data_IF_588511488669
#
_entry.id   IF_588511488669
#
_cell.length_a   1.000
_cell.length_b   1.000
_cell.length_c   1.000
_cell.angle_alpha   90.00
_cell.angle_beta   90.00
_cell.angle_gamma   90.00
#
_symmetry.space_group_name_H-M   'P 1'
#
loop_
_entity.id
_entity.type
_entity.pdbx_description
1 polymer ?
#
# COMPACT_ATOMS: atom_id res chain seq x y z
N UNK A 1 -2.89 9.97 17.26
CA UNK A 1 -2.35 8.79 16.44
C UNK A 1 -2.69 7.69 16.76
N UNK A 2 -2.69 7.01 17.94
CA UNK A 2 -3.43 6.13 18.48
C UNK A 2 -4.42 5.45 18.24
N UNK A 3 -5.45 5.66 17.64
CA UNK A 3 -6.72 4.93 16.97
C UNK A 3 -5.99 4.85 15.41
N UNK A 4 -5.16 5.70 15.16
CA UNK A 4 -4.62 5.07 13.60
C UNK A 4 -3.98 4.17 13.32
N UNK A 5 -3.51 3.77 14.67
CA UNK A 5 -2.55 2.16 14.53
C UNK A 5 -3.15 1.60 14.79
N UNK A 6 -4.23 1.51 15.52
CA UNK A 6 -5.32 0.61 15.62
C UNK A 6 -5.94 0.30 14.63
N UNK A 7 -6.42 1.25 13.71
CA UNK A 7 -7.20 0.92 12.29
C UNK A 7 -6.30 0.12 11.35
N UNK A 8 -5.06 0.96 11.35
CA UNK A 8 -4.28 0.20 10.05
C UNK A 8 -3.88 -1.25 10.52
N UNK A 9 -3.67 -1.78 11.99
CA UNK A 9 -3.40 -3.20 12.71
C UNK A 9 -4.90 -3.83 12.35
N UNK A 10 -6.24 -3.52 12.43
CA UNK A 10 -7.15 -3.75 12.05
C UNK A 10 -7.26 -4.38 10.74
N UNK A 11 -6.93 -3.52 9.93
CA UNK A 11 -6.85 -3.49 8.52
C UNK A 11 -6.35 -4.94 8.23
N UNK A 12 -4.53 -4.79 8.81
CA UNK A 12 -3.86 -6.07 8.46
C UNK A 12 -4.09 -7.15 8.69
N UNK A 13 -4.90 -7.12 9.81
CA UNK A 13 -5.54 -8.71 10.29
C UNK A 13 -6.93 -9.04 9.03
N UNK A 14 -7.25 -8.06 9.06
CA UNK A 14 -8.48 -8.42 7.86
C UNK A 14 -8.20 -8.97 6.65
N UNK A 15 -6.80 -7.90 6.11
CA UNK A 15 -6.02 -8.55 4.61
C UNK A 15 -5.68 -9.85 5.12
N UNK A 16 -4.78 -10.14 5.93
CA UNK A 16 -4.55 -11.53 5.98
C UNK A 16 -5.37 -12.52 6.35
N UNK A 17 -6.23 -12.33 6.80
CA UNK A 17 -7.67 -13.05 6.73
C UNK A 17 -8.20 -13.42 5.72
N UNK A 18 -8.47 -12.91 4.94
CA UNK A 18 -9.06 -12.65 3.68
C UNK A 18 -7.93 -13.45 2.50
N UNK A 19 -6.30 -13.23 2.51
CA UNK A 19 -5.16 -13.66 2.25
C UNK A 19 -5.91 -15.43 2.64
N UNK A 20 -5.76 -15.85 3.73
CA UNK A 20 -5.74 -17.28 4.52
C UNK A 20 -7.10 -17.70 3.42
N UNK A 21 -8.29 -17.36 3.57
CA UNK A 21 -9.58 -17.84 3.26
C UNK A 21 -9.10 -18.14 1.70
N UNK A 22 -8.69 -17.37 0.86
CA UNK A 22 -8.29 -17.01 -0.27
C UNK A 22 -7.83 -18.62 -0.55
N UNK A 23 -6.64 -18.77 -0.06
CA UNK A 23 -5.86 -20.03 -0.07
C UNK A 23 -6.11 -21.20 0.19
N UNK A 24 -6.74 -21.14 1.51
CA UNK A 24 -7.80 -22.36 1.67
C UNK A 24 -9.02 -22.82 0.75
N UNK A 25 -9.11 -21.87 0.47
CA UNK A 25 -10.65 -22.04 -0.93
C UNK A 25 -9.76 -22.98 -2.49
N UNK A 26 -8.60 -22.46 -2.91
CA UNK A 26 -8.24 -22.46 -3.64
C UNK A 26 -7.39 -23.51 -3.76
N UNK A 27 -6.32 -24.08 -2.39
CA UNK A 27 -5.64 -25.06 -1.85
C UNK A 27 -6.31 -26.61 -1.66
N UNK A 28 -7.80 -26.57 -0.70
CA UNK A 28 -8.47 -27.69 -0.34
C UNK A 28 -9.35 -27.66 -0.82
N UNK A 29 -10.53 -26.56 -1.25
CA UNK A 29 -11.88 -26.75 -1.82
C UNK A 29 -12.11 -27.01 -2.96
N UNK A 30 -10.96 -26.43 -4.02
CA UNK A 30 -10.85 -26.23 -5.43
C UNK A 30 -9.74 -27.44 -5.84
N UNK A 31 -9.06 -28.27 -4.58
CA UNK A 31 -8.23 -29.53 -5.02
C UNK A 31 -8.56 -30.11 -6.08
N UNK A 32 -7.66 -30.43 -7.25
CA UNK A 32 -7.84 -31.53 -8.27
C UNK A 32 -8.68 -30.71 -9.45
N UNK A 33 -9.53 -29.42 -9.30
CA UNK A 33 -10.07 -29.00 -10.69
C UNK A 33 -9.92 -28.20 -11.41
N UNK A 34 -9.16 -28.14 -12.70
CA UNK A 34 -8.20 -26.47 -12.99
C UNK A 34 -9.19 -25.72 -13.41
N UNK A 35 -10.52 -26.46 -13.69
CA UNK A 35 -11.69 -25.30 -14.21
C UNK A 35 -11.64 -24.02 -12.77
N UNK A 36 -11.93 -24.73 -12.01
CA UNK A 36 -12.02 -23.61 -10.85
C UNK A 36 -10.65 -23.16 -10.53
N UNK A 37 -9.70 -22.45 -11.01
CA UNK A 37 -8.55 -22.61 -11.15
C UNK A 37 -8.58 -20.78 -11.39
N UNK A 38 -9.20 -20.87 -12.62
CA UNK A 38 -9.26 -19.62 -13.72
C UNK A 38 -10.22 -18.84 -13.01
N UNK A 39 -11.36 -19.01 -12.10
CA UNK A 39 -11.94 -18.06 -11.60
C UNK A 39 -11.82 -17.94 -9.99
N UNK A 40 -11.32 -16.56 -10.20
CA UNK A 40 -10.60 -16.58 -8.22
C UNK A 40 -11.47 -16.41 -7.66
N UNK A 41 -11.50 -16.65 -6.45
CA UNK A 41 -12.50 -16.51 -5.44
C UNK A 41 -12.73 -15.33 -4.60
N UNK A 42 -14.43 -15.16 -4.57
CA UNK A 42 -14.56 -13.37 -4.00
C UNK A 42 -13.44 -12.83 -3.23
N UNK A 43 -13.11 -13.79 -2.06
CA UNK A 43 -12.08 -13.68 -0.94
C UNK A 43 -11.07 -12.79 -1.66
N UNK A 44 -10.25 -13.10 -2.44
CA UNK A 44 -9.29 -12.35 -3.30
C UNK A 44 -9.61 -11.06 -3.81
N UNK A 45 -10.56 -10.75 -4.28
CA UNK A 45 -11.34 -9.24 -4.74
C UNK A 45 -11.23 -8.46 -3.38
N UNK A 46 -11.82 -9.18 -2.25
CA UNK A 46 -11.71 -8.13 -0.59
C UNK A 46 -10.36 -8.22 -0.72
N UNK A 47 -9.84 -9.08 -0.49
CA UNK A 47 -8.19 -8.81 -0.26
C UNK A 47 -7.45 -7.59 -1.30
N UNK A 48 -7.66 -7.63 -2.68
CA UNK A 48 -7.37 -6.02 -3.42
C UNK A 48 -7.82 -5.15 -2.84
N UNK A 49 -9.43 -5.07 -2.68
CA UNK A 49 -10.00 -3.90 -2.13
C UNK A 49 -9.27 -3.16 -0.82
N UNK A 50 -9.49 -4.41 0.48
CA UNK A 50 -8.85 -4.01 1.34
C UNK A 50 -7.34 -3.82 1.45
N UNK A 51 -6.04 -4.25 0.29
CA UNK A 51 -5.08 -3.65 0.66
C UNK A 51 -4.92 -2.14 -0.30
N UNK A 52 -5.71 -2.20 -1.41
CA UNK A 52 -5.80 -0.99 -1.28
C UNK A 52 -6.25 0.61 -0.82
N UNK A 53 -7.29 0.06 -0.20
CA UNK A 53 -7.72 1.40 1.15
C UNK A 53 -6.96 1.19 1.74
N UNK A 54 -5.84 0.49 2.44
CA UNK A 54 -4.82 0.67 3.25
C UNK A 54 -3.80 1.42 3.23
N UNK A 55 -3.29 0.80 1.64
CA UNK A 55 -2.42 1.46 0.94
C UNK A 55 -3.19 3.17 1.07
N UNK A 56 -4.32 3.55 0.19
CA UNK A 56 -4.65 5.25 0.19
C UNK A 56 -4.87 5.48 1.49
N UNK A 57 -4.97 4.66 2.85
CA UNK A 57 -4.99 5.63 4.05
C UNK A 57 -3.69 5.73 4.58
N UNK A 58 -3.02 4.89 4.60
CA UNK A 58 -1.39 5.49 5.23
C UNK A 58 -0.90 5.98 4.22
N UNK A 59 -1.27 5.84 2.89
CA UNK A 59 -0.48 7.47 2.13
C UNK A 59 -1.54 8.66 2.49
N UNK A 60 -2.12 8.74 2.52
CA UNK A 60 -2.85 10.23 3.10
C UNK A 60 -2.50 10.77 4.16
N UNK A 61 -2.17 9.74 5.11
CA UNK A 61 -1.41 9.95 6.57
C UNK A 61 -0.34 10.54 6.29
N UNK A 62 0.77 10.21 5.32
CA UNK A 62 1.62 10.90 5.10
C UNK A 62 1.58 11.75 4.53
N UNK A 63 0.80 12.27 3.75
CA UNK A 63 0.64 13.37 2.88
C UNK A 63 0.06 14.74 3.68
N UNK A 64 -0.73 14.07 4.87
CA UNK A 64 -1.16 14.87 5.72
C UNK A 64 -0.11 15.54 6.89
N UNK A 65 0.68 14.68 7.10
CA UNK A 65 2.18 14.87 7.83
C UNK A 65 3.04 15.98 6.66
N UNK A 66 2.81 15.86 5.90
CA UNK A 66 3.96 16.84 4.95
C UNK A 66 3.44 17.61 4.80
N UNK A 67 2.10 17.74 4.23
CA UNK A 67 1.66 19.34 4.37
C UNK A 67 1.48 20.07 5.60
N UNK A 68 1.88 19.37 7.03
CA UNK A 68 1.69 20.31 8.34
C UNK A 68 3.34 20.21 8.86
N UNK A 69 4.15 19.96 8.12
CA UNK A 69 5.32 19.96 8.23
C UNK A 69 5.99 21.13 6.82
N UNK A 70 5.95 20.95 6.32
CA UNK A 70 6.19 21.87 4.95
C UNK A 70 5.11 22.97 4.77
N UNK A 71 4.47 22.92 5.15
CA UNK A 71 3.68 24.47 5.32
C UNK A 71 3.07 25.01 3.62
N UNK A 72 3.75 23.74 2.78
CA UNK A 72 3.66 24.14 1.39
C UNK A 72 2.90 23.37 0.47
N UNK A 73 1.52 23.96 -0.04
CA UNK A 73 0.45 23.21 -0.63
C UNK A 73 0.87 22.57 -1.43
N UNK A 74 1.98 22.84 -2.80
CA UNK A 74 2.38 22.25 -3.83
C UNK A 74 2.68 20.58 -3.71
N UNK A 75 3.16 21.02 -2.99
CA UNK A 75 4.33 19.37 -2.41
C UNK A 75 3.37 18.34 -1.85
N UNK A 76 2.43 18.68 -0.91
CA UNK A 76 1.33 17.74 -0.76
C UNK A 76 0.23 17.95 -1.70
N UNK A 77 -0.11 17.80 -3.22
CA UNK A 77 -0.65 18.03 -4.00
C UNK A 77 -0.42 17.34 -5.18
N UNK A 78 1.02 17.26 -5.07
CA UNK A 78 2.14 16.33 -5.87
C UNK A 78 1.99 14.82 -5.27
N UNK A 79 2.30 15.01 -4.19
CA UNK A 79 2.30 13.90 -3.48
C UNK A 79 0.92 13.24 -3.38
N UNK A 80 -0.27 13.90 -3.37
CA UNK A 80 -1.62 13.32 -3.09
C UNK A 80 -1.73 12.76 -5.12
N UNK A 81 -1.33 13.48 -6.15
CA UNK A 81 -1.47 13.44 -7.00
C UNK A 81 -0.83 11.95 -7.51
N UNK A 82 0.36 11.71 -7.00
CA UNK A 82 1.12 10.45 -7.13
C UNK A 82 0.79 9.33 -6.94
N UNK A 83 -0.64 9.49 -5.75
CA UNK A 83 -1.37 8.03 -5.02
C UNK A 83 -2.57 8.01 -6.01
N UNK A 84 -3.15 9.01 -6.41
CA UNK A 84 -4.32 9.01 -7.13
C UNK A 84 -3.95 7.96 -8.39
N UNK A 85 -2.92 8.09 -8.84
CA UNK A 85 -2.40 7.37 -10.46
C UNK A 85 -2.59 5.49 -10.02
N UNK A 86 -1.90 4.93 -9.49
CA UNK A 86 -2.25 3.65 -8.57
C UNK A 86 -3.53 3.08 -8.47
N UNK A 87 -4.04 3.93 -7.55
CA UNK A 87 -5.86 3.80 -7.19
C UNK A 87 -6.18 3.92 -8.31
N UNK A 88 -6.12 5.06 -9.02
CA UNK A 88 -7.74 4.70 -10.48
C UNK A 88 -7.06 3.47 -10.92
N UNK A 89 -6.08 2.93 -11.66
CA UNK A 89 -5.69 1.71 -12.38
C UNK A 89 -6.02 0.53 -11.39
N UNK A 90 -6.40 0.32 -10.34
CA UNK A 90 -6.73 -0.57 -9.66
C UNK A 90 -8.65 -0.25 -9.38
N UNK A 91 -9.06 1.20 -9.67
CA UNK A 91 -10.18 0.89 -9.70
C UNK A 91 -10.79 0.77 -11.40
N UNK A 92 -9.67 1.24 -12.30
CA UNK A 92 -10.54 0.64 -13.82
C UNK A 92 -10.34 -1.12 -13.73
N UNK A 93 -9.32 -1.74 -13.09
CA UNK A 93 -9.63 -3.40 -12.99
C UNK A 93 -10.85 -3.54 -12.34
N UNK A 94 -10.85 -3.38 -11.64
CA UNK A 94 -12.33 -3.36 -10.93
C UNK A 94 -13.28 -3.61 -11.38
N UNK A 95 -13.34 -2.46 -12.40
CA UNK A 95 -14.71 -2.00 -13.09
C UNK A 95 -14.62 -3.11 -14.63
N UNK A 96 -13.47 -3.52 -15.12
CA UNK A 96 -13.13 -4.38 -16.07
C UNK A 96 -13.71 -5.78 -16.05
N UNK A 97 -13.53 -6.00 -14.44
CA UNK A 97 -13.83 -7.50 -13.88
C UNK A 97 -15.26 -7.22 -13.34
N UNK A 98 -16.03 -6.46 -13.51
CA UNK A 98 -17.75 -6.34 -13.29
C UNK A 98 -18.04 -6.32 -15.13
N UNK A 99 -17.48 -5.70 -15.79
CA UNK A 99 -18.20 -5.45 -17.04
C UNK A 99 -17.85 -6.40 -17.94
N UNK A 100 -17.14 -7.61 -17.43
CA UNK A 100 -16.31 -8.52 -17.96
C UNK A 100 -16.34 -9.98 -17.83
N UNK A 101 -17.37 -10.19 -16.87
CA UNK A 101 -17.91 -11.44 -15.81
C UNK A 101 -16.43 -12.39 -15.87
N UNK A 102 -15.71 -11.86 -15.19
CA UNK A 102 -14.72 -12.81 -14.64
C UNK A 102 -13.89 -12.77 -15.16
N UNK A 103 -12.60 -12.78 -13.73
CA UNK A 103 -10.96 -12.49 -14.06
C UNK A 103 -10.07 -13.59 -14.91
N UNK A 104 -10.67 -14.46 -15.33
CA UNK A 104 -9.65 -15.05 -16.53
C UNK A 104 -10.21 -14.54 -18.15
N UNK A 105 -11.22 -14.01 -18.31
CA UNK A 105 -11.70 -12.65 -19.52
C UNK A 105 -11.38 -11.48 -19.25
N UNK A 106 -10.53 -10.65 -17.88
CA UNK A 106 -10.12 -10.01 -18.27
C UNK A 106 -8.66 -9.58 -17.98
N UNK A 107 -8.19 -10.72 -17.43
CA UNK A 107 -6.59 -10.71 -17.79
C UNK A 107 -5.96 -12.03 -18.91
N UNK A 108 -6.93 -12.71 -19.36
CA UNK A 108 -6.48 -13.21 -20.85
C UNK A 108 -6.49 -12.25 -21.71
N UNK A 109 -7.48 -11.39 -21.65
CA UNK A 109 -6.47 -9.58 -22.42
C UNK A 109 -5.06 -9.16 -22.05
N UNK A 110 -4.44 -9.28 -23.42
CA UNK A 110 -3.33 -8.63 -23.06
C UNK A 110 -3.64 -7.58 -22.87
N UNK A 111 -4.34 -6.76 -22.31
CA UNK A 111 -5.00 -5.34 -22.30
C UNK A 111 -4.71 -5.51 -20.41
N UNK A 112 -5.27 -6.53 -19.91
CA UNK A 112 -6.09 -6.53 -18.85
C UNK A 112 -4.48 -6.68 -17.96
N UNK A 113 -3.56 -8.29 -18.55
CA UNK A 113 -1.94 -8.32 -18.11
C UNK A 113 -1.41 -6.80 -18.10
N UNK A 114 -0.98 -6.37 -18.84
CA UNK A 114 -0.20 -5.14 -19.00
C UNK A 114 -0.37 -4.12 -17.51
N UNK A 115 -1.89 -3.67 -17.53
CA UNK A 115 -2.15 -2.85 -16.40
C UNK A 115 -1.99 -3.64 -15.29
N UNK A 116 -2.61 -4.77 -14.89
CA UNK A 116 -1.90 -5.12 -13.66
C UNK A 116 -0.94 -5.40 -13.40
N UNK A 117 0.13 -5.69 -14.22
CA UNK A 117 2.08 -5.42 -13.96
C UNK A 117 2.16 -4.05 -13.57
N UNK A 118 1.42 -2.81 -14.58
CA UNK A 118 1.46 -1.80 -14.46
C UNK A 118 1.31 -1.14 -12.96
N UNK A 119 0.29 -1.43 -12.27
CA UNK A 119 -0.23 -0.95 -11.54
C UNK A 119 0.72 -1.78 -9.87
N UNK A 120 0.73 -2.55 -10.20
CA UNK A 120 1.90 -3.91 -9.22
C UNK A 120 3.03 -3.05 -9.30
N UNK A 121 3.68 -2.69 -10.15
CA UNK A 121 4.96 -1.84 -10.43
C UNK A 121 5.16 -0.96 -9.68
N UNK A 122 3.80 0.08 -10.34
CA UNK A 122 3.79 1.49 -9.87
C UNK A 122 3.18 1.88 -8.47
N UNK A 123 2.58 0.61 -7.38
CA UNK A 123 2.48 0.99 -6.34
C UNK A 123 3.42 0.98 -5.08
N UNK A 124 4.48 0.15 -5.19
CA UNK A 124 6.08 0.25 -4.43
C UNK A 124 6.52 1.82 -5.00
N UNK A 125 6.94 2.17 -6.35
CA UNK A 125 7.27 3.25 -6.70
C UNK A 125 6.76 3.98 -5.87
N UNK A 126 5.28 4.60 -6.39
CA UNK A 126 4.60 6.04 -5.71
C UNK A 126 4.80 5.99 -4.08
N UNK A 127 5.04 4.71 -3.15
CA UNK A 127 4.95 4.95 -1.78
C UNK A 127 6.27 4.67 -1.34
N UNK A 128 7.77 4.57 -2.06
CA UNK A 128 8.66 5.26 -2.10
C UNK A 128 9.41 6.51 -2.33
N UNK A 129 7.92 7.07 -3.88
CA UNK A 129 8.42 8.46 -3.80
C UNK A 129 8.21 9.37 -2.81
N UNK A 130 6.61 8.46 -2.06
CA UNK A 130 6.03 9.64 -1.21
C UNK A 130 6.73 9.80 0.14
N UNK A 131 7.80 8.50 0.76
CA UNK A 131 8.63 8.07 1.93
C UNK A 131 9.46 9.03 1.56
N UNK A 132 10.21 9.11 0.13
CA UNK A 132 11.27 9.90 -0.30
C UNK A 132 10.91 11.27 0.19
N UNK A 133 10.22 11.67 -0.30
CA UNK A 133 9.99 13.11 -0.15
C UNK A 133 9.56 13.90 1.38
N UNK A 134 9.45 12.99 2.05
CA UNK A 134 8.85 12.83 3.78
C UNK A 134 10.33 12.84 4.18
N UNK A 135 10.87 11.90 3.80
CA UNK A 135 12.45 12.27 4.49
C UNK A 135 13.11 13.28 4.20
N UNK A 136 13.35 13.88 2.79
CA UNK A 136 13.84 14.75 2.22
C UNK A 136 13.49 16.17 2.98
N UNK A 137 12.31 16.26 3.03
CA UNK A 137 11.31 17.27 3.95
C UNK A 137 12.55 17.37 5.60
N UNK A 138 11.91 16.25 6.07
CA UNK A 138 12.64 16.17 7.46
C UNK A 138 14.35 16.57 7.52
N UNK A 139 14.82 16.18 6.50
CA UNK A 139 16.21 15.97 6.14
C UNK A 139 16.60 17.53 5.96
N UNK A 140 15.57 18.52 5.41
CA UNK A 140 15.66 19.54 4.95
C UNK A 140 15.08 20.59 6.68
N UNK A 141 14.26 20.70 7.04
CA UNK A 141 14.01 21.21 8.33
C UNK A 141 15.18 20.38 9.25
N UNK A 142 16.31 19.84 9.14
CA UNK A 142 17.18 19.37 10.29
C UNK A 142 17.93 20.88 10.27
N UNK A 143 17.87 21.72 9.86
CA UNK A 143 18.40 23.21 10.02
C UNK A 143 18.33 23.40 11.64
N UNK A 144 19.23 24.18 12.43
CA UNK A 144 19.56 23.35 13.89
C UNK A 144 19.13 24.01 14.98
N UNK A 145 17.62 25.08 14.94
CA UNK A 145 16.86 25.72 15.78
C UNK A 145 15.54 25.13 16.05
N UNK A 146 14.88 24.14 15.24
CA UNK A 146 13.45 23.64 15.96
C UNK A 146 13.00 22.31 16.37
N UNK A 147 13.96 21.15 16.38
CA UNK A 147 14.07 19.70 15.85
C UNK A 147 14.88 19.14 17.19
N UNK A 148 15.29 19.67 18.53
CA UNK A 148 15.94 18.83 19.01
C UNK A 148 15.49 17.60 20.44
N UNK A 149 14.30 17.95 20.31
CA UNK A 149 13.57 16.63 21.23
C UNK A 149 12.82 15.34 20.27
N UNK A 150 12.20 15.88 18.90
CA UNK A 150 12.38 15.02 17.83
C UNK A 150 13.57 13.96 17.18
N UNK A 151 14.46 14.54 17.63
CA UNK A 151 16.10 14.00 17.10
C UNK A 151 16.89 13.09 17.68
N UNK A 152 15.98 12.91 19.09
CA UNK A 152 17.08 12.15 19.77
C UNK A 152 16.15 10.68 19.88
N UNK A 153 14.46 10.84 19.96
CA UNK A 153 13.82 9.64 19.40
C UNK A 153 14.30 8.82 18.24
N UNK A 154 13.97 9.59 16.93
CA UNK A 154 14.60 8.89 16.12
C UNK A 154 16.24 8.18 16.11
N UNK A 155 16.99 9.33 16.16
CA UNK A 155 18.31 8.67 15.99
C UNK A 155 18.36 7.42 17.40
N UNK A 156 17.50 7.53 18.97
CA UNK A 156 17.56 6.50 19.50
C UNK A 156 16.85 5.32 19.01
N UNK A 157 15.90 5.87 17.78
CA UNK A 157 14.58 4.38 17.07
C UNK A 157 15.71 3.93 16.24
N UNK A 158 16.08 4.98 15.48
CA UNK A 158 17.06 4.24 13.95
C UNK A 158 18.29 3.40 14.64
N UNK A 159 19.25 3.89 15.88
CA UNK A 159 20.18 3.12 16.73
C UNK A 159 19.91 1.45 16.99
N UNK A 160 18.79 1.70 18.02
CA UNK A 160 17.92 0.62 18.47
C UNK A 160 17.79 -0.40 17.08
N UNK A 161 17.54 0.45 15.62
CA UNK A 161 16.96 -1.00 14.82
C UNK A 161 18.06 -1.48 14.46
N UNK A 162 19.05 -0.32 14.21
CA UNK A 162 20.13 -0.84 13.55
C UNK A 162 21.37 -2.35 14.62
N UNK A 163 21.24 -1.75 15.64
CA UNK A 163 21.46 -3.01 17.11
C UNK A 163 20.76 -3.98 16.95
N UNK A 164 19.45 -4.05 16.62
CA UNK A 164 18.65 -4.99 16.60
C UNK A 164 18.86 -6.10 15.50
N UNK A 165 19.14 -5.22 14.10
CA UNK A 165 19.19 -5.92 12.54
C UNK A 165 20.22 -6.80 12.58
N UNK A 166 21.49 -5.93 13.40
CA UNK A 166 23.34 -6.62 13.60
C UNK A 166 23.38 -7.45 14.32
N UNK A 167 22.72 -7.71 15.43
CA UNK A 167 22.66 -8.45 16.63
C UNK A 167 21.68 -9.92 15.88
N UNK A 168 20.45 -9.76 15.45
CA UNK A 168 20.07 -10.90 14.60
C UNK A 168 20.71 -11.64 14.21
N UNK A 169 22.28 -11.70 13.57
CA UNK A 169 22.61 -12.32 12.49
C UNK A 169 23.55 -13.20 13.28
#
# INVERSE_FOLDING_TARGET
>A
MKIFVGFVWICGLLQSIFAWNAMFTMTITFFGNPEHVAEPPVSMLYNIIDSTALTLFVQAFFCLRIYRLSHSKPLAIFCFALILIPTGLYFWLFSMYYTRGGFARSLGSAQGHKVMIAAAALTPVSACAVAGTLCWCLWRMKDPDQFRRTRSVVDRIMLWTVETTLVTR
#
